data_IF_839407713758
#
_entry.id   IF_839407713758
#
_cell.length_a   1.000
_cell.length_b   1.000
_cell.length_c   1.000
_cell.angle_alpha   90.00
_cell.angle_beta   90.00
_cell.angle_gamma   90.00
#
_symmetry.space_group_name_H-M   'P 1'
#
loop_
_entity.id
_entity.type
_entity.pdbx_description
1 polymer ?
#
# COMPACT_ATOMS: atom_id res chain seq x y z
N UNK A 1 11.39 28.02 -16.35
CA UNK A 1 10.21 26.70 -15.11
C UNK A 1 11.43 26.98 -13.69
N UNK A 2 10.26 27.03 -13.12
CA UNK A 2 10.42 26.93 -11.42
C UNK A 2 11.23 25.42 -11.20
N UNK A 3 12.12 25.43 -10.75
CA UNK A 3 12.97 24.26 -9.43
C UNK A 3 11.70 23.95 -9.17
N UNK A 4 10.96 22.88 -9.15
CA UNK A 4 10.11 22.74 -7.85
C UNK A 4 11.02 21.38 -7.05
N UNK A 5 11.58 22.08 -5.71
CA UNK A 5 12.08 20.89 -4.95
C UNK A 5 11.05 20.67 -4.30
N UNK A 6 10.17 19.44 -4.80
CA UNK A 6 9.31 19.20 -3.65
C UNK A 6 10.15 18.53 -2.58
N UNK A 7 9.94 19.04 -1.23
CA UNK A 7 10.50 17.93 0.13
C UNK A 7 9.62 17.08 0.14
N UNK A 8 10.36 16.43 1.24
CA UNK A 8 9.43 14.93 1.55
C UNK A 8 8.08 15.52 2.21
N UNK A 9 8.28 16.64 2.95
CA UNK A 9 7.23 16.82 3.68
C UNK A 9 6.11 17.47 3.53
N UNK A 10 6.27 18.86 2.01
CA UNK A 10 5.67 19.09 1.16
C UNK A 10 4.28 18.03 1.16
N UNK A 11 4.22 17.17 0.25
CA UNK A 11 3.22 16.07 0.00
C UNK A 11 2.68 15.67 1.16
N UNK A 12 3.45 15.61 2.38
CA UNK A 12 2.37 14.74 3.61
C UNK A 12 1.73 15.87 4.38
N UNK A 13 2.21 17.09 4.68
CA UNK A 13 2.22 18.16 5.43
C UNK A 13 2.19 17.86 7.02
N UNK A 14 3.50 17.33 7.26
CA UNK A 14 3.81 16.76 8.56
C UNK A 14 4.23 18.14 9.54
N UNK A 15 4.56 17.52 10.46
CA UNK A 15 4.97 18.62 11.93
C UNK A 15 5.90 18.25 12.40
N UNK A 16 6.88 18.88 12.74
CA UNK A 16 8.13 18.74 13.62
C UNK A 16 7.35 18.55 14.95
N UNK A 17 7.70 17.47 15.57
CA UNK A 17 7.70 16.87 16.90
C UNK A 17 8.82 16.83 17.91
N UNK A 18 9.89 16.59 17.54
CA UNK A 18 10.74 16.02 18.24
C UNK A 18 12.37 15.17 17.49
N UNK A 19 13.28 15.07 18.14
CA UNK A 19 14.56 14.88 17.49
C UNK A 19 14.52 13.37 18.65
N UNK A 20 15.04 12.20 18.05
CA UNK A 20 14.79 11.01 18.33
C UNK A 20 16.13 10.24 17.75
N UNK A 21 16.65 9.47 18.51
CA UNK A 21 17.33 8.15 17.89
C UNK A 21 16.58 6.86 17.54
N UNK A 22 17.41 6.72 15.95
CA UNK A 22 16.83 5.87 15.58
C UNK A 22 17.74 5.05 15.14
N UNK A 23 18.01 3.64 14.73
CA UNK A 23 18.94 2.72 14.96
C UNK A 23 20.64 3.49 14.97
N UNK A 24 20.62 4.13 16.21
CA UNK A 24 21.64 4.91 16.60
C UNK A 24 22.07 6.30 15.79
N UNK A 25 21.28 6.43 14.78
CA UNK A 25 21.23 8.20 13.90
C UNK A 25 19.95 9.27 14.56
N UNK A 26 20.61 9.93 15.08
CA UNK A 26 19.65 11.47 15.49
C UNK A 26 18.90 11.98 14.74
N UNK A 27 17.52 11.43 14.62
CA UNK A 27 16.26 11.81 13.54
C UNK A 27 15.61 12.87 13.96
N UNK A 28 15.23 13.65 13.26
CA UNK A 28 13.97 14.49 13.32
C UNK A 28 12.37 13.81 12.88
N UNK A 29 11.66 13.56 13.96
CA UNK A 29 10.91 13.39 13.92
C UNK A 29 9.34 13.97 13.19
N UNK A 30 8.68 14.30 12.51
CA UNK A 30 7.24 14.35 11.80
C UNK A 30 6.57 13.70 12.26
N UNK A 31 5.18 14.88 12.45
CA UNK A 31 4.28 13.88 12.48
C UNK A 31 3.02 14.34 12.11
N UNK A 32 2.48 13.58 11.73
CA UNK A 32 0.78 13.98 11.50
C UNK A 32 -0.64 13.07 11.99
N UNK A 33 -1.61 13.80 12.52
CA UNK A 33 -2.99 13.03 12.78
C UNK A 33 -3.77 13.70 12.25
N UNK A 34 -5.02 12.05 11.09
CA UNK A 34 -5.84 12.89 10.63
C UNK A 34 -6.85 12.24 11.25
N UNK A 35 -8.12 12.31 11.16
CA UNK A 35 -9.58 12.10 12.28
C UNK A 35 -10.50 12.28 11.08
N UNK A 36 -10.91 11.65 10.65
CA UNK A 36 -12.47 11.37 10.24
C UNK A 36 -13.42 10.49 11.26
N UNK A 37 -14.34 11.27 11.61
CA UNK A 37 -15.40 11.08 12.51
C UNK A 37 -14.95 9.94 13.88
N UNK A 38 -14.50 8.81 13.97
CA UNK A 38 -14.82 8.00 15.33
C UNK A 38 -12.88 7.29 14.81
N UNK A 39 -12.03 7.35 13.32
CA UNK A 39 -11.11 6.59 13.45
C UNK A 39 -9.92 7.98 12.87
N UNK A 40 -8.88 7.46 13.78
CA UNK A 40 -7.95 8.31 13.85
C UNK A 40 -6.16 7.72 13.39
N UNK A 41 -6.00 8.21 12.56
CA UNK A 41 -4.46 8.12 11.94
C UNK A 41 -3.81 8.54 12.28
N UNK A 42 -1.96 8.21 12.60
CA UNK A 42 -1.49 8.86 13.21
C UNK A 42 -0.28 8.36 12.22
N UNK A 43 0.28 9.32 11.13
CA UNK A 43 1.83 9.35 10.42
C UNK A 43 2.84 9.74 11.25
N UNK A 44 3.79 8.71 10.88
CA UNK A 44 5.13 9.65 11.98
C UNK A 44 6.09 9.24 10.51
N UNK A 45 7.13 10.32 10.34
CA UNK A 45 8.39 10.09 9.56
C UNK A 45 9.97 10.59 10.53
N UNK A 46 10.75 9.41 10.37
CA UNK A 46 12.19 9.80 11.18
C UNK A 46 12.88 10.09 9.57
N UNK A 47 13.16 11.22 9.92
CA UNK A 47 14.63 11.96 8.62
C UNK A 47 15.66 12.61 9.20
N UNK A 48 16.69 12.43 8.52
CA UNK A 48 17.92 13.42 8.92
C UNK A 48 18.29 14.26 7.78
N UNK A 49 18.94 15.44 7.65
CA UNK A 49 19.04 16.85 7.17
C UNK A 49 20.56 16.72 7.03
N UNK A 50 20.81 16.55 5.42
CA UNK A 50 22.18 16.68 5.63
C UNK A 50 22.79 18.42 5.65
N UNK A 51 24.01 18.57 6.49
CA UNK A 51 24.51 20.37 6.68
C UNK A 51 24.33 21.05 5.20
N UNK A 52 23.45 22.17 5.36
CA UNK A 52 23.58 22.92 3.72
C UNK A 52 22.35 22.82 3.59
N UNK A 53 21.74 23.99 3.38
CA UNK A 53 20.21 23.85 3.35
C UNK A 53 19.44 23.21 2.11
N UNK A 54 20.39 22.84 0.83
CA UNK A 54 19.05 22.58 -0.76
C UNK A 54 19.31 20.79 -0.73
N UNK A 55 19.92 20.29 0.05
CA UNK A 55 19.95 18.59 -0.09
C UNK A 55 18.88 18.22 0.60
N UNK A 56 17.60 17.02 -0.23
CA UNK A 56 16.69 16.61 0.48
C UNK A 56 17.11 15.96 1.45
N UNK A 57 15.93 15.80 2.52
CA UNK A 57 16.20 15.36 3.16
C UNK A 57 15.88 13.34 3.65
N UNK A 58 16.77 12.83 3.87
CA UNK A 58 16.87 11.31 4.07
C UNK A 58 16.20 10.76 4.47
N UNK A 59 15.10 10.00 4.34
CA UNK A 59 14.20 8.99 4.98
C UNK A 59 14.84 7.74 5.66
N UNK A 60 14.51 7.56 7.18
CA UNK A 60 15.12 6.40 7.78
C UNK A 60 13.98 4.90 8.00
N UNK A 61 12.61 6.02 8.56
CA UNK A 61 11.66 5.21 9.12
C UNK A 61 10.32 6.08 8.54
N UNK A 62 9.18 5.42 8.50
CA UNK A 62 8.13 5.52 8.43
C UNK A 62 7.00 4.24 9.07
N UNK A 63 6.02 5.51 9.97
CA UNK A 63 5.37 4.68 10.27
C UNK A 63 3.60 5.46 10.20
N UNK A 64 3.26 4.45 9.88
CA UNK A 64 1.64 4.75 10.48
C UNK A 64 0.89 3.78 10.95
N UNK A 65 0.07 4.64 11.87
CA UNK A 65 -0.73 3.67 13.19
C UNK A 65 -2.33 4.81 12.99
N UNK A 66 -2.99 3.56 12.47
CA UNK A 66 -4.44 3.84 12.69
C UNK A 66 -5.57 3.10 12.11
N UNK A 67 -6.74 3.42 12.19
CA UNK A 67 -7.75 2.49 12.02
C UNK A 67 -7.24 2.32 10.51
N UNK A 68 -7.53 0.68 9.92
CA UNK A 68 -7.49 0.29 8.63
C UNK A 68 -9.07 0.69 8.00
N UNK A 69 -9.09 1.90 6.69
CA UNK A 69 -10.32 2.45 6.20
C UNK A 69 -11.40 1.43 6.80
N UNK A 70 -11.31 0.32 6.52
CA UNK A 70 -12.13 -0.67 5.98
C UNK A 70 -12.83 -1.48 7.56
N UNK A 71 -12.42 -1.63 8.72
CA UNK A 71 -13.21 -2.60 9.19
C UNK A 71 -13.17 -1.70 10.78
N UNK A 72 -14.37 -1.19 11.34
CA UNK A 72 -14.50 -0.34 12.49
C UNK A 72 -13.85 -1.22 13.78
N UNK A 73 -13.20 -2.48 13.61
CA UNK A 73 -12.65 -3.32 14.85
C UNK A 73 -10.71 -3.26 14.91
N UNK A 74 -10.29 -3.36 13.85
CA UNK A 74 -8.63 -3.32 13.98
C UNK A 74 -7.99 -1.64 13.59
N UNK A 75 -7.02 -1.50 14.57
CA UNK A 75 -5.63 -0.59 14.31
C UNK A 75 -4.79 -1.35 13.69
N UNK A 76 -3.98 -1.02 12.37
CA UNK A 76 -3.18 -1.67 11.87
C UNK A 76 -2.09 -0.58 12.15
N UNK A 77 -0.57 -1.05 12.30
CA UNK A 77 0.61 -0.48 11.95
C UNK A 77 1.35 -0.77 10.78
N UNK A 78 1.56 -0.24 10.08
CA UNK A 78 2.72 -0.34 8.87
C UNK A 78 3.93 0.67 9.19
N UNK A 79 4.88 0.38 9.14
CA UNK A 79 6.36 0.45 8.79
C UNK A 79 6.80 0.34 7.63
N UNK A 80 7.74 1.04 7.47
CA UNK A 80 8.68 1.24 6.40
C UNK A 80 9.49 1.43 7.04
N UNK A 81 10.83 0.49 6.93
CA UNK A 81 12.44 1.33 6.97
C UNK A 81 13.05 1.35 5.97
N UNK A 82 13.80 2.36 5.81
CA UNK A 82 14.70 2.71 4.76
C UNK A 82 16.09 2.00 5.18
N UNK A 83 16.55 1.13 4.28
CA UNK A 83 18.12 0.75 4.44
C UNK A 83 18.81 1.56 3.56
N UNK A 84 18.50 1.77 2.01
CA UNK A 84 19.34 2.50 0.80
C UNK A 84 18.58 3.40 0.35
N UNK A 85 18.47 4.62 0.61
CA UNK A 85 17.75 5.89 -0.18
C UNK A 85 19.02 5.80 -1.07
N UNK A 86 18.71 6.95 -2.28
CA UNK A 86 19.53 7.86 -3.05
C UNK A 86 18.29 8.59 -3.89
N UNK A 87 18.77 10.09 -3.52
CA UNK A 87 17.72 11.04 -4.21
C UNK A 87 18.22 11.28 -5.77
N UNK A 88 18.93 10.53 -6.14
CA UNK A 88 19.21 10.39 -7.72
C UNK A 88 18.51 10.18 -8.38
N UNK A 89 18.37 10.36 -9.60
CA UNK A 89 17.62 9.99 -10.91
C UNK A 89 18.43 10.09 -11.96
N UNK A 90 18.34 9.81 -13.36
CA UNK A 90 18.43 9.66 -14.48
C UNK A 90 17.87 11.56 -14.94
N UNK A 91 18.78 11.94 -15.91
CA UNK A 91 18.34 13.55 -16.33
C UNK A 91 16.87 12.92 -17.34
N UNK A 92 17.22 11.97 -17.60
CA UNK A 92 16.35 11.91 -19.30
C UNK A 92 15.47 10.38 -18.95
N UNK A 93 15.15 9.82 -17.83
CA UNK A 93 14.25 8.79 -17.26
C UNK A 93 12.54 9.32 -17.44
N UNK A 94 12.10 10.57 -17.62
CA UNK A 94 11.24 10.94 -17.60
C UNK A 94 10.99 11.74 -19.45
N UNK A 95 11.99 11.58 -20.28
CA UNK A 95 11.65 11.98 -21.48
C UNK A 95 11.62 11.01 -22.36
N UNK A 96 10.18 10.86 -23.04
CA UNK A 96 9.62 9.88 -23.94
C UNK A 96 10.84 9.60 -24.76
N UNK A 97 11.03 8.23 -25.35
CA UNK A 97 11.74 8.25 -26.49
C UNK A 97 11.21 8.78 -27.57
N UNK A 98 11.85 8.99 -29.06
CA UNK A 98 11.45 9.80 -29.76
C UNK A 98 10.33 8.91 -30.68
N UNK A 99 9.46 9.17 -31.66
CA UNK A 99 8.82 8.58 -32.43
C UNK A 99 7.27 7.91 -31.53
N UNK A 100 7.69 7.72 -29.73
CA UNK A 100 6.41 7.06 -29.69
C UNK A 100 5.30 7.99 -29.23
N UNK A 101 3.81 7.28 -29.96
CA UNK A 101 2.86 7.65 -29.87
C UNK A 101 1.79 7.47 -28.97
N UNK A 102 1.81 8.12 -28.49
CA UNK A 102 0.79 8.16 -27.33
C UNK A 102 -0.35 7.24 -27.29
N UNK A 103 -1.00 6.50 -26.67
CA UNK A 103 -1.99 5.59 -26.60
C UNK A 103 -2.86 5.56 -25.40
N UNK A 104 -4.49 5.47 -25.29
CA UNK A 104 -5.16 4.94 -24.22
C UNK A 104 -4.47 3.95 -23.47
N UNK A 105 -4.25 4.00 -22.15
CA UNK A 105 -3.97 2.79 -21.72
C UNK A 105 -5.36 1.84 -21.50
N UNK A 106 -5.10 0.32 -21.58
CA UNK A 106 -6.27 -0.54 -21.34
C UNK A 106 -6.80 -0.70 -19.83
N UNK A 107 -6.14 -0.20 -18.93
CA UNK A 107 -6.17 0.00 -17.45
C UNK A 107 -7.04 1.32 -16.91
N UNK A 108 -8.07 1.02 -16.13
CA UNK A 108 -8.14 2.68 -15.50
C UNK A 108 -7.63 3.26 -14.73
N UNK A 109 -7.43 5.01 -14.05
CA UNK A 109 -6.36 5.59 -13.74
C UNK A 109 -6.63 5.28 -12.42
N UNK A 110 -6.96 4.72 -12.21
CA UNK A 110 -7.20 4.54 -10.61
C UNK A 110 -5.67 2.69 -10.24
N UNK A 111 -6.05 2.30 -11.11
CA UNK A 111 -5.66 1.15 -11.58
C UNK A 111 -3.82 1.33 -11.62
N UNK A 112 -3.82 1.83 -13.02
CA UNK A 112 -2.33 3.04 -13.33
C UNK A 112 -1.35 3.01 -11.80
N UNK A 113 -2.36 4.44 -11.04
CA UNK A 113 -1.83 4.65 -9.86
C UNK A 113 -0.88 3.84 -9.06
N UNK A 114 -2.39 2.79 -8.77
CA UNK A 114 -1.58 1.68 -7.90
C UNK A 114 -0.06 0.86 -8.88
N UNK A 115 -0.16 0.37 -9.90
CA UNK A 115 0.92 0.09 -10.74
C UNK A 115 2.08 1.05 -10.64
N UNK A 116 1.93 2.37 -10.78
CA UNK A 116 3.08 2.96 -10.75
C UNK A 116 3.57 3.62 -9.70
N UNK A 117 2.97 3.12 -8.41
CA UNK A 117 3.76 3.03 -6.91
C UNK A 117 2.67 2.31 -6.28
N UNK A 118 3.00 1.70 -6.00
CA UNK A 118 2.18 0.18 -5.07
C UNK A 118 2.13 0.45 -3.71
N UNK A 119 3.63 1.22 -3.04
CA UNK A 119 3.74 1.07 -1.80
C UNK A 119 2.55 3.26 -1.56
N UNK A 120 2.17 3.87 -2.09
CA UNK A 120 1.04 4.91 -2.28
C UNK A 120 0.05 4.60 -1.61
N UNK A 121 -0.44 3.13 -1.58
CA UNK A 121 -1.49 3.04 -0.60
C UNK A 121 -1.45 2.92 0.30
N UNK A 122 -0.21 2.45 1.16
CA UNK A 122 -0.16 1.90 2.59
C UNK A 122 -0.05 3.58 2.98
N UNK A 123 0.60 4.08 2.34
CA UNK A 123 1.43 5.97 2.87
C UNK A 123 0.67 6.85 2.63
N UNK A 124 -0.49 6.74 1.65
CA UNK A 124 -1.16 7.83 1.27
C UNK A 124 -1.96 8.61 2.95
N UNK A 125 -1.89 9.56 3.25
CA UNK A 125 -2.40 10.73 4.13
C UNK A 125 -4.23 11.00 3.27
N UNK A 126 -4.51 10.55 2.30
CA UNK A 126 -5.50 10.43 1.80
C UNK A 126 -6.81 9.40 2.26
N UNK A 127 -7.94 10.37 2.75
CA UNK A 127 -8.74 9.33 3.76
C UNK A 127 -9.28 8.35 2.92
N UNK A 128 -9.08 7.66 1.50
CA UNK A 128 -9.25 6.77 0.43
C UNK A 128 -8.26 6.34 -0.25
N UNK A 129 -7.91 4.96 -0.59
CA UNK A 129 -6.95 4.91 -1.08
C UNK A 129 -7.29 4.39 -2.57
N UNK A 130 -6.26 4.47 -3.44
CA UNK A 130 -6.57 4.09 -5.07
C UNK A 130 -7.42 2.70 -5.05
N UNK A 131 -6.77 1.91 -4.25
CA UNK A 131 -7.73 0.18 -4.15
C UNK A 131 -8.86 0.50 -3.53
N UNK A 132 -9.39 1.45 -2.71
CA UNK A 132 -10.77 1.59 -2.51
C UNK A 132 -11.66 2.05 -3.55
N UNK A 133 -11.01 2.89 -4.59
CA UNK A 133 -12.16 3.28 -5.87
C UNK A 133 -12.04 2.44 -6.68
N UNK A 134 -11.51 1.21 -6.83
CA UNK A 134 -11.68 -0.07 -7.76
C UNK A 134 -12.97 -1.13 -7.17
N UNK A 135 -13.26 -0.86 -6.19
CA UNK A 135 -14.30 -1.57 -5.50
C UNK A 135 -15.62 -1.17 -5.93
N UNK A 136 -15.73 0.07 -6.16
CA UNK A 136 -17.43 0.55 -6.93
C UNK A 136 -17.63 -0.36 -8.20
N UNK A 137 -16.21 0.07 -9.14
CA UNK A 137 -16.11 -0.77 -10.74
C UNK A 137 -16.69 -1.97 -10.58
N UNK A 138 -15.80 -2.83 -9.28
CA UNK A 138 -15.87 -4.67 -9.27
C UNK A 138 -17.28 -5.00 -8.70
N UNK A 139 -17.99 -4.14 -7.90
CA UNK A 139 -19.60 -4.34 -7.33
C UNK A 139 -20.26 -4.63 -8.88
N UNK A 140 -20.22 -3.23 -9.47
CA UNK A 140 -20.89 -3.37 -11.04
C UNK A 140 -20.66 -4.26 -11.98
N UNK A 141 -19.53 -4.39 -11.57
CA UNK A 141 -18.87 -5.87 -13.20
C UNK A 141 -19.52 -7.06 -12.55
N UNK A 142 -19.73 -7.28 -11.57
CA UNK A 142 -19.86 -8.52 -10.91
C UNK A 142 -21.23 -8.67 -10.35
N UNK A 143 -21.92 -7.10 -10.32
CA UNK A 143 -23.23 -7.75 -10.12
C UNK A 143 -23.53 -7.44 -8.23
N UNK A 144 -22.82 -7.36 -7.51
CA UNK A 144 -22.13 -7.42 -6.17
C UNK A 144 -23.24 -6.47 -5.17
N UNK A 145 -23.77 -7.15 -4.21
CA UNK A 145 -24.74 -7.05 -3.39
C UNK A 145 -24.74 -7.41 -2.04
N UNK A 146 -24.33 -6.44 -1.10
CA UNK A 146 -24.00 -7.12 0.19
C UNK A 146 -25.04 -7.21 1.13
N UNK A 147 -25.68 -7.74 2.00
CA UNK A 147 -26.92 -7.62 3.15
C UNK A 147 -26.73 -6.76 4.26
N UNK A 148 -25.11 -6.29 4.46
CA UNK A 148 -25.14 -5.26 5.80
C UNK A 148 -23.84 -4.97 5.34
N UNK A 149 -23.81 -3.38 5.73
CA UNK A 149 -22.44 -2.47 5.67
C UNK A 149 -21.30 -3.29 6.64
N UNK A 150 -21.23 -4.11 7.62
CA UNK A 150 -20.22 -5.02 8.06
C UNK A 150 -19.78 -5.97 7.05
N UNK A 151 -20.68 -6.68 6.15
CA UNK A 151 -20.30 -7.90 4.77
C UNK A 151 -19.59 -6.93 3.51
N UNK A 152 -20.19 -6.03 3.73
CA UNK A 152 -19.57 -4.77 2.45
C UNK A 152 -18.60 -4.15 2.50
N UNK A 153 -18.02 -3.86 4.19
CA UNK A 153 -17.04 -3.63 4.78
C UNK A 153 -15.93 -4.59 4.47
N UNK A 154 -16.21 -6.02 4.99
CA UNK A 154 -15.51 -7.12 4.85
C UNK A 154 -15.15 -7.65 3.62
N UNK A 155 -15.91 -7.60 2.37
CA UNK A 155 -15.61 -8.13 1.17
C UNK A 155 -14.73 -7.16 0.53
N UNK A 156 -15.01 -5.88 1.23
CA UNK A 156 -13.89 -4.94 0.18
C UNK A 156 -12.39 -5.29 0.74
N UNK A 157 -12.42 -5.41 2.28
CA UNK A 157 -11.08 -5.65 2.37
C UNK A 157 -10.71 -6.95 1.77
N UNK A 158 -11.14 -8.19 1.39
CA UNK A 158 -11.04 -9.40 0.83
C UNK A 158 -10.99 -9.07 -0.76
N UNK A 159 -11.01 -8.14 -1.34
CA UNK A 159 -11.12 -7.41 -2.36
C UNK A 159 -9.86 -6.67 -2.55
N UNK A 160 -9.18 -5.73 -2.01
CA UNK A 160 -8.26 -4.96 -1.88
C UNK A 160 -7.04 -5.88 -1.74
N UNK A 161 -7.26 -6.98 -0.29
CA UNK A 161 -6.01 -8.33 -0.84
C UNK A 161 -5.71 -8.69 -1.64
N UNK A 162 -7.29 -9.28 -2.55
CA UNK A 162 -6.32 -9.97 -3.58
C UNK A 162 -6.12 -8.76 -4.63
N UNK A 163 -6.69 -7.88 -4.96
CA UNK A 163 -5.88 -6.78 -6.04
C UNK A 163 -4.41 -6.42 -5.57
N UNK A 164 -4.12 -6.52 -4.44
CA UNK A 164 -2.93 -6.17 -4.12
C UNK A 164 -1.80 -7.85 -4.33
N UNK A 165 -2.56 -9.09 -3.73
CA UNK A 165 -1.76 -10.32 -4.40
C UNK A 165 -1.98 -10.27 -5.97
N UNK A 166 -2.56 -9.79 -6.44
CA UNK A 166 -2.72 -10.00 -8.39
C UNK A 166 -1.76 -9.13 -8.87
N UNK A 167 -1.68 -8.07 -8.50
CA UNK A 167 -0.37 -7.40 -8.89
C UNK A 167 0.45 -7.36 -8.38
N UNK A 168 1.13 -8.26 -7.07
CA UNK A 168 1.97 -8.76 -6.73
C UNK A 168 2.96 -9.21 -7.59
N UNK A 169 1.90 -10.93 -7.75
CA UNK A 169 1.82 -11.67 -8.80
C UNK A 169 2.59 -11.59 -10.44
N UNK A 170 2.04 -10.27 -10.99
CA UNK A 170 2.01 -10.30 -12.13
C UNK A 170 3.25 -9.38 -12.39
N UNK A 171 3.43 -8.65 -11.07
CA UNK A 171 5.43 -8.04 -11.08
C UNK A 171 6.03 -8.71 -11.39
N UNK A 172 5.76 -9.91 -10.80
CA UNK A 172 6.90 -10.81 -10.18
C UNK A 172 7.21 -11.58 -11.98
N UNK A 173 7.13 -11.32 -12.78
CA UNK A 173 7.57 -11.72 -14.13
C UNK A 173 6.99 -13.16 -14.52
N UNK A 174 6.23 -13.64 -14.36
CA UNK A 174 5.68 -15.12 -14.30
C UNK A 174 5.44 -15.77 -15.27
N UNK A 175 5.61 -17.23 -15.43
CA UNK A 175 5.01 -17.58 -16.51
C UNK A 175 3.15 -17.52 -16.79
N UNK A 176 2.71 -17.11 -15.52
CA UNK A 176 1.37 -16.76 -16.10
C UNK A 176 1.14 -15.70 -15.24
N UNK A 177 -0.19 -14.70 -15.42
CA UNK A 177 -0.68 -13.70 -15.08
C UNK A 177 -2.00 -14.13 -14.25
N UNK A 178 -2.06 -13.28 -13.11
CA UNK A 178 -3.49 -13.24 -11.98
C UNK A 178 -4.20 -12.21 -12.57
N UNK A 179 -5.74 -12.56 -12.63
CA UNK A 179 -6.89 -11.20 -12.62
C UNK A 179 -7.68 -11.38 -11.77
N UNK A 180 -8.56 -9.93 -11.54
CA UNK A 180 -9.60 -9.82 -10.87
C UNK A 180 -10.59 -10.61 -11.30
N UNK A 181 -11.22 -11.60 -10.20
CA UNK A 181 -12.64 -12.17 -10.74
C UNK A 181 -13.42 -12.62 -9.80
N UNK A 182 -14.50 -13.21 -9.81
CA UNK A 182 -15.85 -13.17 -9.24
C UNK A 182 -15.32 -13.45 -7.76
N UNK A 183 -14.23 -14.42 -7.50
CA UNK A 183 -13.85 -14.67 -5.93
C UNK A 183 -12.91 -13.61 -5.01
N UNK A 184 -12.72 -12.42 -5.80
CA UNK A 184 -11.49 -11.87 -5.73
C UNK A 184 -12.19 -11.02 -4.47
N UNK A 185 -13.51 -10.76 -4.06
CA UNK A 185 -14.32 -9.97 -2.34
C UNK A 185 -14.58 -11.68 -1.43
N UNK A 186 -13.76 -12.79 -1.38
CA UNK A 186 -14.17 -14.33 -0.73
C UNK A 186 -12.68 -13.97 -0.03
N UNK A 187 -13.32 -14.90 1.47
CA UNK A 187 -12.49 -15.11 2.42
C UNK A 187 -11.05 -16.41 1.74
N UNK A 188 -10.25 -16.18 2.57
CA UNK A 188 -9.64 -17.66 2.18
C UNK A 188 -10.38 -19.08 2.46
N UNK A 189 -11.41 -18.99 3.67
CA UNK A 189 -12.05 -20.08 4.07
C UNK A 189 -12.98 -20.12 2.52
N UNK A 190 -13.51 -19.55 2.05
CA UNK A 190 -14.56 -19.65 1.12
C UNK A 190 -13.80 -20.48 -0.32
N UNK A 191 -12.73 -19.25 -0.16
CA UNK A 191 -12.26 -19.95 -1.59
C UNK A 191 -11.58 -21.52 -1.35
N UNK A 192 -10.68 -21.98 -0.35
CA UNK A 192 -10.55 -23.30 -0.14
C UNK A 192 -11.51 -24.64 0.63
N UNK A 193 -13.63 -23.86 0.73
CA UNK A 193 -13.97 -25.11 0.38
C UNK A 193 -14.32 -25.34 -1.35
N UNK A 194 -14.20 -24.63 -2.12
CA UNK A 194 -14.14 -24.58 -3.33
C UNK A 194 -12.98 -25.29 -4.14
N UNK A 195 -11.95 -24.92 -4.10
CA UNK A 195 -10.66 -26.10 -4.12
C UNK A 195 -10.08 -26.94 -3.55
N UNK A 196 -11.74 -27.47 -3.02
CA UNK A 196 -11.62 -29.11 -2.72
C UNK A 196 -10.56 -29.49 -1.25
N UNK A 197 -10.11 -28.82 -0.18
CA UNK A 197 -8.83 -28.85 0.43
C UNK A 197 -8.37 -30.35 0.44
N UNK A 198 -7.34 -30.23 0.21
CA UNK A 198 -6.76 -31.04 0.72
C UNK A 198 -6.55 -31.60 1.82
N UNK A 199 -6.95 -32.79 2.74
CA UNK A 199 -6.96 -33.29 3.97
C UNK A 199 -5.84 -34.21 3.94
N UNK A 200 -4.54 -33.22 4.08
CA UNK A 200 -2.92 -33.67 4.46
C UNK A 200 -3.52 -34.72 5.72
N UNK A 201 -3.38 -35.87 5.85
CA UNK A 201 -3.37 -36.65 7.22
C UNK A 201 -2.38 -36.04 7.76
N UNK A 202 -2.86 -35.87 9.51
CA UNK A 202 -1.66 -35.31 10.02
C UNK A 202 -0.91 -36.54 10.56
N UNK A 203 -0.01 -36.49 10.14
CA UNK A 203 1.68 -37.53 10.14
C UNK A 203 1.16 -37.78 11.76
N UNK A 204 0.64 -38.92 12.14
CA UNK A 204 0.99 -39.67 13.08
C UNK A 204 2.97 -39.35 13.72
N UNK A 205 3.11 -37.99 14.39
CA UNK A 205 4.33 -37.87 14.98
C UNK A 205 4.41 -39.25 15.47
N UNK A 206 5.34 -39.67 15.22
CA UNK A 206 5.94 -41.27 16.09
C UNK A 206 7.09 -40.47 16.70
N UNK A 207 6.26 -40.09 18.00
CA UNK A 207 7.24 -40.71 19.52
C UNK A 207 8.39 -41.44 19.58
N UNK A 208 9.44 -41.62 18.71
CA UNK A 208 10.22 -42.80 18.93
C UNK A 208 11.40 -41.41 19.55
N UNK A 209 11.29 -41.38 20.61
CA UNK A 209 12.21 -41.19 21.76
C UNK A 209 13.67 -42.25 21.90
N UNK A 210 14.75 -41.62 21.73
CA UNK A 210 16.33 -41.45 22.27
C UNK A 210 17.25 -41.20 22.06
#
# INVERSE_FOLDING_TARGET
MKSGHSNLNDFLLLQFKKMENYKDVLCEVWKKVTQVGHKKNTYCLWVTRPEGSDSPATPHRFVMVGFNTLLESHNDKYTIDYSDFSPQTESDIFIPPEGMTWGEFPDSVEEHQILANPLQDYVSTSPVSHAHRLFGPFKEKFDRQYESEKEHEECENYFIHSLRFVHSMNRAGLTYSLGINDFSDWSKAELARMTGGLRIPDQQKDDTEY
#
